data_IF_201535187632
#
_entry.id   IF_201535187632
#
_cell.length_a   1.000
_cell.length_b   1.000
_cell.length_c   1.000
_cell.angle_alpha   90.00
_cell.angle_beta   90.00
_cell.angle_gamma   90.00
#
_symmetry.space_group_name_H-M   'P 1'
#
loop_
_entity.id
_entity.type
_entity.pdbx_description
1 polymer ?
#
# COMPACT_ATOMS: atom_id res chain seq x y z
N UNK A 1 6.85 -36.75 11.01
CA UNK A 1 6.63 -35.22 10.39
C UNK A 1 7.99 -34.57 10.34
N UNK A 2 8.15 -33.50 9.45
CA UNK A 2 9.28 -32.66 10.03
C UNK A 2 8.73 -31.42 10.26
N UNK A 3 9.40 -30.70 11.35
CA UNK A 3 8.82 -29.60 11.95
C UNK A 3 8.24 -28.72 10.90
N UNK A 4 8.98 -28.46 9.79
CA UNK A 4 8.74 -27.81 8.80
C UNK A 4 6.67 -28.03 8.77
N UNK A 5 6.71 -29.19 8.64
CA UNK A 5 5.14 -29.64 8.27
C UNK A 5 4.37 -29.61 9.57
N UNK A 6 4.51 -29.63 10.79
CA UNK A 6 3.96 -29.93 11.74
C UNK A 6 3.43 -28.10 12.18
N UNK A 7 4.66 -27.40 12.05
CA UNK A 7 4.34 -26.07 12.06
C UNK A 7 2.96 -25.32 11.19
N UNK A 8 3.67 -25.71 9.91
CA UNK A 8 2.30 -25.29 8.68
C UNK A 8 0.70 -25.66 9.39
N UNK A 9 1.07 -26.93 9.38
CA UNK A 9 -0.76 -27.38 9.91
C UNK A 9 -1.17 -27.19 11.31
N UNK A 10 0.31 -26.82 12.09
CA UNK A 10 -0.52 -26.05 13.23
C UNK A 10 -1.18 -24.70 13.07
N UNK A 11 -0.10 -24.24 12.10
CA UNK A 11 -0.40 -22.57 11.92
C UNK A 11 -2.13 -22.46 11.39
N UNK A 12 -2.15 -23.51 10.28
CA UNK A 12 -3.53 -23.89 9.16
C UNK A 12 -4.84 -23.83 10.17
N UNK A 13 -4.45 -24.87 11.21
CA UNK A 13 -5.48 -25.24 12.08
C UNK A 13 -6.29 -24.28 13.03
N UNK A 14 -5.04 -23.53 13.48
CA UNK A 14 -5.44 -22.48 14.20
C UNK A 14 -6.26 -21.05 13.54
N UNK A 15 -5.24 -21.61 12.09
CA UNK A 15 -5.85 -19.72 11.16
C UNK A 15 -7.97 -20.39 11.48
N UNK A 16 -7.86 -21.62 10.78
CA UNK A 16 -9.28 -21.97 10.94
C UNK A 16 -10.21 -22.44 11.86
N UNK A 17 -9.52 -21.86 13.01
CA UNK A 17 -10.52 -21.97 14.33
C UNK A 17 -10.66 -20.12 14.62
N UNK A 18 -10.20 -18.96 13.43
CA UNK A 18 -10.42 -17.94 13.72
C UNK A 18 -9.51 -17.43 14.59
N UNK A 19 -8.38 -17.80 15.13
CA UNK A 19 -7.37 -17.56 16.16
C UNK A 19 -6.69 -15.78 15.16
N UNK A 20 -6.13 -14.86 15.57
CA UNK A 20 -5.22 -13.95 14.80
C UNK A 20 -4.01 -14.35 14.12
N UNK A 21 -3.76 -14.23 13.00
CA UNK A 21 -2.89 -14.50 12.47
C UNK A 21 -1.12 -15.18 13.26
N UNK A 22 -0.49 -13.61 13.99
CA UNK A 22 -0.03 -13.22 14.87
C UNK A 22 0.41 -14.60 15.80
N UNK A 23 -0.61 -14.50 16.38
CA UNK A 23 -1.18 -15.83 17.65
C UNK A 23 -1.17 -17.16 17.26
N UNK A 24 -1.62 -17.52 15.73
CA UNK A 24 -1.38 -18.71 15.28
C UNK A 24 -0.10 -19.24 15.25
N UNK A 25 0.78 -18.01 14.41
CA UNK A 25 2.06 -18.77 14.84
C UNK A 25 2.80 -18.28 15.41
N UNK A 26 2.88 -17.62 16.30
CA UNK A 26 3.51 -17.99 17.72
C UNK A 26 3.32 -19.07 18.47
N UNK A 27 1.97 -19.13 18.62
CA UNK A 27 1.72 -20.10 19.30
C UNK A 27 1.58 -21.59 18.35
N UNK A 28 1.93 -22.02 16.94
CA UNK A 28 2.11 -23.26 16.44
C UNK A 28 3.73 -23.38 16.23
N UNK A 29 4.79 -22.26 16.35
CA UNK A 29 6.18 -21.96 16.58
C UNK A 29 6.21 -22.51 17.97
N UNK A 30 5.45 -22.11 19.37
CA UNK A 30 6.07 -22.68 20.26
C UNK A 30 6.03 -24.57 20.67
N UNK A 31 4.79 -24.67 19.93
CA UNK A 31 4.23 -26.01 20.59
C UNK A 31 5.33 -26.58 19.74
N UNK A 32 5.36 -26.46 18.68
CA UNK A 32 6.84 -27.20 17.92
C UNK A 32 7.95 -27.08 18.65
N UNK A 33 8.41 -25.99 18.97
CA UNK A 33 9.71 -26.37 20.06
C UNK A 33 9.55 -27.08 20.74
N UNK A 34 8.66 -27.01 22.12
CA UNK A 34 8.50 -27.96 22.92
C UNK A 34 8.52 -29.60 22.64
N UNK A 35 7.61 -29.75 21.20
CA UNK A 35 7.18 -31.14 21.15
C UNK A 35 8.51 -32.00 19.86
N UNK A 36 8.99 -31.26 19.69
CA UNK A 36 9.83 -31.74 17.96
C UNK A 36 10.97 -30.95 18.51
N UNK A 37 11.46 -30.22 19.11
CA UNK A 37 13.19 -29.43 19.19
C UNK A 37 13.31 -29.48 21.08
N UNK A 38 14.87 -29.60 21.23
CA UNK A 38 15.56 -28.91 22.49
C UNK A 38 15.47 -28.11 23.01
N UNK A 39 14.93 -27.13 21.74
CA UNK A 39 15.11 -25.78 21.67
C UNK A 39 14.56 -25.01 22.81
N UNK A 40 15.62 -23.62 23.71
CA UNK A 40 14.99 -23.36 25.34
C UNK A 40 13.46 -22.74 25.06
N UNK A 41 12.65 -22.29 24.94
CA UNK A 41 11.79 -21.18 24.76
C UNK A 41 11.81 -19.81 25.13
N UNK A 42 12.80 -19.59 25.86
CA UNK A 42 13.82 -18.46 25.92
C UNK A 42 14.28 -17.88 24.46
N UNK A 43 14.18 -18.84 23.25
CA UNK A 43 15.01 -18.61 22.47
C UNK A 43 13.68 -18.01 21.84
N UNK A 44 13.09 -18.57 21.94
CA UNK A 44 11.78 -17.89 21.16
C UNK A 44 11.42 -16.16 21.65
N UNK A 45 11.85 -15.96 22.73
CA UNK A 45 10.93 -14.66 23.29
C UNK A 45 11.96 -13.37 22.71
N UNK A 46 13.55 -14.17 22.94
CA UNK A 46 14.83 -13.66 22.31
C UNK A 46 14.82 -13.00 21.19
N UNK A 47 14.01 -13.99 19.83
CA UNK A 47 13.63 -13.75 18.98
C UNK A 47 13.31 -13.45 18.23
N UNK A 48 11.90 -12.84 19.11
CA UNK A 48 10.79 -11.53 18.69
C UNK A 48 11.41 -10.24 19.36
N UNK A 49 11.90 -10.56 20.48
CA UNK A 49 12.71 -8.84 21.21
C UNK A 49 13.80 -8.31 20.25
N UNK A 50 14.53 -9.38 19.75
CA UNK A 50 15.66 -8.61 18.46
C UNK A 50 14.76 -8.50 17.20
N UNK A 51 13.89 -9.25 17.06
CA UNK A 51 13.25 -8.76 15.64
C UNK A 51 12.56 -7.78 15.42
N UNK A 52 11.88 -6.84 16.86
CA UNK A 52 11.60 -5.45 17.41
C UNK A 52 12.69 -4.78 17.25
N UNK A 53 13.48 -4.76 18.02
CA UNK A 53 15.30 -4.22 17.97
C UNK A 53 15.47 -4.15 16.76
N UNK A 54 14.95 -3.99 15.40
CA UNK A 54 15.59 -3.74 14.30
C UNK A 54 15.48 -2.18 13.65
N UNK A 55 16.45 -1.73 13.39
CA UNK A 55 16.22 -0.40 12.90
C UNK A 55 15.44 -0.59 11.20
N UNK A 56 15.26 -1.44 10.83
CA UNK A 56 14.48 -1.67 9.52
C UNK A 56 12.60 -1.81 9.98
N UNK A 57 12.81 -2.24 10.97
CA UNK A 57 11.12 -2.48 11.69
C UNK A 57 10.46 -1.17 11.63
N UNK A 58 11.66 -0.04 11.54
CA UNK A 58 10.53 1.33 12.14
C UNK A 58 10.37 1.93 10.83
N UNK A 59 11.03 1.82 10.07
CA UNK A 59 10.37 1.52 8.29
C UNK A 59 8.79 1.92 8.20
N UNK A 60 8.10 0.73 8.48
CA UNK A 60 7.05 0.29 8.69
C UNK A 60 5.92 1.61 9.04
N UNK A 61 6.45 1.27 10.17
CA UNK A 61 5.39 2.89 10.92
C UNK A 61 5.26 3.89 10.14
N UNK A 62 6.63 4.60 9.70
CA UNK A 62 6.70 5.98 9.00
C UNK A 62 6.56 5.48 7.53
N UNK A 63 6.66 4.12 6.90
CA UNK A 63 5.19 4.61 5.91
C UNK A 63 4.15 4.22 5.97
N UNK A 64 3.37 3.98 6.96
CA UNK A 64 2.06 3.83 7.11
C UNK A 64 1.76 5.15 7.74
N UNK A 65 2.45 5.74 8.45
CA UNK A 65 2.05 7.50 8.81
C UNK A 65 2.68 8.55 7.38
N UNK A 66 3.08 7.98 6.11
CA UNK A 66 3.47 8.73 5.65
C UNK A 66 2.00 8.78 4.98
N UNK A 67 1.78 7.49 4.30
CA UNK A 67 0.80 6.98 3.33
C UNK A 67 -0.52 7.91 4.26
N UNK A 68 -1.13 7.58 5.75
CA UNK A 68 -2.32 8.27 6.24
C UNK A 68 -2.40 9.95 6.09
N UNK A 69 -1.18 10.32 6.13
CA UNK A 69 -1.07 11.83 6.15
C UNK A 69 -1.42 12.15 4.52
N UNK A 70 -0.92 11.47 3.38
CA UNK A 70 -1.53 11.91 2.23
C UNK A 70 -2.43 11.81 2.02
N UNK A 71 -3.23 10.45 2.56
CA UNK A 71 -4.74 10.22 2.60
C UNK A 71 -6.01 11.41 3.00
N UNK A 72 -5.73 12.01 3.79
CA UNK A 72 -6.14 13.04 4.59
C UNK A 72 -5.42 14.39 4.52
N UNK A 73 -4.43 14.65 3.62
CA UNK A 73 -3.89 15.50 3.15
C UNK A 73 -4.06 16.03 1.78
N UNK A 74 -5.15 15.83 0.81
CA UNK A 74 -5.88 16.36 -0.16
C UNK A 74 -4.72 15.26 -1.27
N UNK A 75 -4.42 14.99 -1.25
CA UNK A 75 -3.19 14.42 -2.16
C UNK A 75 -4.28 13.41 -2.95
N UNK A 76 -5.26 12.80 -3.07
CA UNK A 76 -6.06 11.67 -3.64
C UNK A 76 -6.94 12.23 -4.80
N UNK A 77 -7.56 13.52 -4.17
CA UNK A 77 -8.16 14.58 -5.30
C UNK A 77 -7.08 14.81 -6.21
N UNK A 78 -5.88 15.32 -6.20
CA UNK A 78 -5.03 15.65 -7.09
C UNK A 78 -4.72 14.45 -8.19
N UNK A 79 -4.69 13.97 -7.44
CA UNK A 79 -4.36 12.29 -8.08
C UNK A 79 -5.14 11.70 -9.00
N UNK A 80 -6.60 11.44 -8.58
CA UNK A 80 -7.55 11.65 -9.30
C UNK A 80 -8.12 12.60 -10.76
N UNK A 81 -7.93 13.79 -10.36
CA UNK A 81 -7.70 14.68 -11.71
C UNK A 81 -6.65 14.92 -12.50
N UNK A 82 -5.72 14.02 -12.25
CA UNK A 82 -4.67 14.07 -13.01
C UNK A 82 -4.81 12.43 -13.99
N UNK A 83 -5.43 11.47 -12.87
CA UNK A 83 -5.62 10.09 -13.54
C UNK A 83 -6.62 10.42 -14.75
N UNK A 84 -7.74 11.32 -14.22
CA UNK A 84 -9.25 11.28 -15.40
C UNK A 84 -8.40 12.24 -16.60
N UNK A 85 -7.36 13.45 -16.48
CA UNK A 85 -6.74 14.10 -17.38
C UNK A 85 -5.62 13.20 -18.09
N UNK A 86 -5.08 12.34 -17.95
CA UNK A 86 -4.50 11.41 -18.41
C UNK A 86 -5.26 10.23 -19.36
N UNK A 87 -6.32 9.38 -18.67
CA UNK A 87 -6.35 8.39 -19.16
C UNK A 87 -8.34 8.33 -19.54
N UNK A 88 -9.15 9.37 -18.99
CA UNK A 88 -10.48 9.82 -18.99
C UNK A 88 -11.31 9.68 -20.62
N UNK A 89 -10.27 9.71 -21.62
CA UNK A 89 -10.96 9.93 -23.30
C UNK A 89 -10.94 8.75 -23.56
N UNK A 90 -10.05 7.57 -23.16
CA UNK A 90 -10.34 6.35 -23.33
C UNK A 90 -11.46 5.68 -23.40
N UNK A 91 -11.73 4.67 -24.18
CA UNK A 91 -13.33 4.50 -24.28
C UNK A 91 -13.85 3.62 -22.62
N UNK A 92 -14.53 3.77 -21.86
CA UNK A 92 -14.94 3.37 -20.61
C UNK A 92 -14.11 3.81 -19.27
N UNK A 93 -13.75 5.53 -19.78
CA UNK A 93 -12.49 6.27 -19.05
C UNK A 93 -12.46 6.07 -17.97
N UNK A 94 -13.63 6.03 -17.06
CA UNK A 94 -13.66 6.64 -15.14
C UNK A 94 -13.06 5.05 -14.89
N UNK A 95 -13.29 3.72 -15.67
CA UNK A 95 -12.84 2.48 -15.04
C UNK A 95 -11.50 2.55 -15.50
N UNK A 96 -10.58 3.03 -16.23
CA UNK A 96 -9.13 3.44 -16.65
C UNK A 96 -8.70 4.51 -15.48
N UNK A 97 -9.26 6.09 -15.44
CA UNK A 97 -9.18 6.35 -13.85
C UNK A 97 -9.45 5.73 -12.98
N UNK A 98 -9.46 5.02 -12.52
CA UNK A 98 -10.00 3.96 -11.34
C UNK A 98 -8.71 3.33 -11.26
N UNK A 99 -7.97 2.75 -12.39
CA UNK A 99 -6.90 1.35 -11.98
C UNK A 99 -5.68 2.67 -12.06
N UNK A 100 -5.70 3.72 -13.17
CA UNK A 100 -4.41 4.95 -12.80
C UNK A 100 -4.41 4.94 -11.04
N UNK A 101 -5.61 6.00 -11.12
CA UNK A 101 -5.36 6.33 -9.64
C UNK A 101 -5.07 5.22 -8.64
N UNK A 102 -5.21 4.03 -8.98
CA UNK A 102 -4.80 3.05 -7.85
C UNK A 102 -3.23 3.10 -8.07
N UNK A 103 -2.86 2.99 -9.28
CA UNK A 103 -1.36 2.69 -9.74
C UNK A 103 -0.83 3.68 -8.75
N UNK A 104 -1.45 5.00 -9.43
CA UNK A 104 -0.18 6.40 -8.48
C UNK A 104 -0.51 6.59 -6.95
N UNK A 105 -1.73 5.99 -6.32
CA UNK A 105 -1.84 6.13 -5.27
C UNK A 105 -1.20 5.10 -4.30
N UNK A 106 -0.42 4.20 -5.14
CA UNK A 106 0.29 3.04 -5.07
C UNK A 106 1.30 3.24 -4.30
N UNK A 107 1.71 3.89 -5.34
CA UNK A 107 3.14 4.23 -5.41
C UNK A 107 3.50 5.44 -4.20
N UNK A 108 2.36 5.75 -3.09
CA UNK A 108 2.43 6.70 -1.90
C UNK A 108 2.40 6.07 -0.53
N UNK A 109 1.03 5.74 -0.85
CA UNK A 109 0.76 4.68 0.08
C UNK A 109 0.80 3.73 0.87
N UNK A 110 1.39 3.01 0.05
CA UNK A 110 2.06 1.37 0.28
C UNK A 110 0.88 0.37 0.79
N UNK A 111 -0.05 0.80 1.10
CA UNK A 111 -1.29 0.11 1.88
C UNK A 111 -2.48 0.37 0.87
N UNK A 112 -3.20 -1.24 0.55
CA UNK A 112 -4.27 -1.53 -0.74
C UNK A 112 -5.14 -0.97 0.37
N UNK A 113 -5.41 -1.50 1.48
CA UNK A 113 -6.74 -0.85 2.60
C UNK A 113 -6.55 0.54 2.78
N UNK A 114 -5.82 1.30 2.81
CA UNK A 114 -5.58 2.87 2.71
C UNK A 114 -5.89 3.09 1.24
N UNK A 115 -5.52 3.04 0.62
CA UNK A 115 -6.01 2.69 -1.28
C UNK A 115 -7.77 3.30 -1.55
N UNK A 116 -8.16 2.07 -1.16
CA UNK A 116 -9.57 1.88 -1.31
C UNK A 116 -10.18 2.53 0.16
N UNK A 117 -9.60 2.75 1.27
CA UNK A 117 -10.79 3.60 2.11
C UNK A 117 -10.47 4.83 1.28
N UNK A 118 -9.70 5.61 0.60
CA UNK A 118 -9.15 7.14 0.70
C UNK A 118 -10.23 7.11 -0.91
N UNK A 119 -9.51 6.59 -1.95
CA UNK A 119 -10.22 6.80 -3.70
C UNK A 119 -11.47 5.46 -3.38
N UNK A 120 -11.43 4.79 -2.70
CA UNK A 120 -12.42 3.75 -3.64
C UNK A 120 -13.82 3.96 -3.81
N UNK A 121 -14.21 4.87 -2.08
CA UNK A 121 -15.58 5.30 -1.60
C UNK A 121 -15.83 6.35 -2.99
N UNK A 122 -15.23 7.49 -3.46
CA UNK A 122 -15.10 8.05 -4.44
C UNK A 122 -15.34 7.79 -6.02
N UNK A 123 -14.48 6.91 -6.22
CA UNK A 123 -14.45 6.03 -7.88
C UNK A 123 -15.08 5.30 -7.65
N UNK A 124 -16.01 4.14 -6.70
CA UNK A 124 -16.91 3.53 -6.76
C UNK A 124 -18.40 4.31 -7.39
N UNK A 125 -18.09 5.46 -6.98
CA UNK A 125 -19.67 6.02 -6.63
C UNK A 125 -19.41 7.37 -7.96
N UNK A 126 -18.43 7.55 -8.03
CA UNK A 126 -18.49 7.95 -10.14
C UNK A 126 -18.37 7.39 -10.92
N UNK A 127 -18.14 6.11 -10.81
CA UNK A 127 -18.35 4.99 -11.92
C UNK A 127 -19.94 4.81 -11.97
N UNK A 128 -20.55 4.26 -10.66
CA UNK A 128 -21.87 4.04 -10.54
C UNK A 128 -22.83 4.92 -11.42
N UNK A 129 -22.50 6.68 -10.92
CA UNK A 129 -23.01 7.87 -11.67
C UNK A 129 -22.72 7.75 -13.33
N UNK A 130 -22.18 7.38 -14.03
CA UNK A 130 -21.45 7.19 -15.40
C UNK A 130 -22.22 5.83 -15.54
N UNK A 131 -23.18 4.94 -15.30
CA UNK A 131 -23.74 3.48 -15.77
C UNK A 131 -23.05 2.54 -15.68
N UNK A 132 -22.30 2.23 -14.70
CA UNK A 132 -21.10 1.27 -14.38
C UNK A 132 -22.01 0.50 -12.61
N UNK A 133 -22.12 -0.55 -13.29
CA UNK A 133 -22.93 -1.84 -12.62
C UNK A 133 -21.89 -1.97 -11.55
N UNK A 134 -22.59 -1.75 -10.16
CA UNK A 134 -21.72 -0.99 -8.81
C UNK A 134 -20.43 -2.38 -8.22
N UNK A 135 -21.17 -3.46 -8.56
CA UNK A 135 -20.43 -4.81 -8.50
C UNK A 135 -19.11 -4.51 -9.93
N UNK A 136 -19.41 -4.23 -10.57
CA UNK A 136 -18.09 -3.77 -11.51
C UNK A 136 -17.49 -2.96 -10.82
N UNK A 137 -17.66 -1.56 -10.34
CA UNK A 137 -17.41 -0.87 -10.00
C UNK A 137 -16.70 -0.80 -8.87
N UNK A 138 -16.99 -1.65 -7.54
CA UNK A 138 -16.65 -2.52 -6.32
C UNK A 138 -15.23 -3.05 -7.13
N UNK A 139 -15.26 -3.97 -7.87
CA UNK A 139 -14.77 -5.19 -7.97
C UNK A 139 -13.45 -4.54 -8.80
N UNK A 140 -13.49 -3.44 -9.78
CA UNK A 140 -12.35 -3.07 -10.18
C UNK A 140 -11.71 -1.90 -9.63
N UNK A 141 -12.19 -1.20 -8.58
CA UNK A 141 -11.40 -0.31 -7.26
C UNK A 141 -10.81 -1.40 -6.18
N UNK A 142 -10.88 -2.52 -5.71
CA UNK A 142 -10.40 -3.44 -5.31
C UNK A 142 -9.46 -3.98 -5.94
N UNK A 143 -9.43 -4.83 -7.20
CA UNK A 143 -8.63 -4.95 -7.86
C UNK A 143 -7.68 -4.14 -7.76
N UNK A 144 -7.72 -3.16 -8.47
CA UNK A 144 -6.65 -1.54 -8.71
C UNK A 144 -5.89 -1.42 -7.13
N UNK A 145 -6.52 -1.74 -6.33
CA UNK A 145 -5.97 -0.69 -4.91
C UNK A 145 -5.16 -1.94 -4.28
N UNK A 146 -5.04 -4.03 -4.82
CA UNK A 146 -4.23 -4.22 -4.27
C UNK A 146 -2.87 -4.03 -5.22
N UNK A 147 -3.05 -3.11 -6.29
CA UNK A 147 -0.90 -3.18 -6.88
C UNK A 147 -0.88 -2.10 -5.64
N UNK A 148 -1.48 -1.91 -4.15
CA UNK A 148 -0.26 -0.54 -3.55
C UNK A 148 0.67 -2.09 -2.48
N UNK A 149 0.05 -3.08 -3.01
CA UNK A 149 0.84 -4.78 -2.38
C UNK A 149 2.14 -4.81 -2.95
N UNK A 150 1.98 -4.04 -4.26
CA UNK A 150 3.40 -4.41 -5.33
C UNK A 150 3.87 -4.02 -6.02
N UNK A 151 3.02 -2.11 -6.39
CA UNK A 151 3.97 -0.97 -6.74
C UNK A 151 4.71 -0.67 -5.79
N UNK A 152 6.10 0.11 -5.81
CA UNK A 152 7.01 0.38 -4.49
C UNK A 152 6.34 1.61 -4.39
N UNK A 153 6.38 2.39 -3.30
CA UNK A 153 6.76 1.36 -1.81
C UNK A 153 5.46 0.62 -1.32
N UNK A 154 5.54 -0.65 -0.95
CA UNK A 154 4.75 -1.16 -0.46
C UNK A 154 4.96 -1.77 1.06
N UNK A 155 4.67 -1.56 1.79
CA UNK A 155 4.43 -2.17 3.06
C UNK A 155 4.48 -3.82 3.30
N UNK A 156 3.61 -4.00 2.35
CA UNK A 156 3.76 -5.67 2.78
C UNK A 156 5.38 -6.42 2.00
N UNK A 157 5.78 -4.99 0.91
CA UNK A 157 7.15 -6.04 0.22
C UNK A 157 8.50 -5.60 1.72
N UNK A 158 8.03 -4.45 2.02
CA UNK A 158 8.93 -3.93 3.31
C UNK A 158 9.04 -4.80 4.16
N UNK A 159 7.87 -5.61 4.67
CA UNK A 159 7.59 -6.12 5.38
C UNK A 159 8.38 -7.77 5.43
N UNK A 160 8.02 -8.55 4.03
CA UNK A 160 8.44 -9.52 3.69
C UNK A 160 9.78 -9.58 3.54
N UNK A 161 10.47 -8.81 2.76
CA UNK A 161 12.00 -8.43 2.91
C UNK A 161 12.91 -8.13 3.95
N UNK A 162 12.37 -7.69 5.26
CA UNK A 162 12.62 -7.68 6.51
C UNK A 162 12.98 -9.24 7.16
N UNK A 163 11.44 -9.70 7.05
CA UNK A 163 11.55 -11.41 7.26
C UNK A 163 12.30 -11.96 6.65
N UNK A 164 12.49 -12.03 5.79
CA UNK A 164 13.51 -12.81 5.14
C UNK A 164 14.99 -11.89 4.93
N UNK A 165 15.25 -11.16 5.11
CA UNK A 165 16.66 -10.70 5.74
C UNK A 165 16.91 -10.80 3.93
N UNK A 166 16.55 -10.16 3.04
CA UNK A 166 16.48 -9.25 1.77
C UNK A 166 16.88 -8.03 1.90
N UNK A 167 17.50 -7.47 0.91
CA UNK A 167 17.51 -6.09 0.73
C UNK A 167 16.28 -5.24 0.04
N UNK A 168 15.79 -4.38 1.25
CA UNK A 168 14.44 -3.85 0.64
C UNK A 168 14.22 -3.15 -0.37
N UNK A 169 15.31 -2.66 -0.65
CA UNK A 169 15.75 -1.53 -1.81
C UNK A 169 15.29 -2.27 -3.29
N UNK A 170 16.35 -3.68 -2.97
CA UNK A 170 15.94 -4.51 -4.33
C UNK A 170 14.67 -5.05 -4.15
N UNK A 171 14.02 -5.16 -3.55
CA UNK A 171 12.51 -5.98 -3.27
C UNK A 171 11.61 -5.33 -4.15
N UNK A 172 11.59 -4.10 -3.54
CA UNK A 172 10.59 -2.91 -3.88
C UNK A 172 11.04 -2.53 -5.47
N UNK A 173 12.65 -2.41 -5.78
CA UNK A 173 12.60 -2.42 -7.08
C UNK A 173 11.98 -3.51 -8.33
N UNK A 174 12.01 -4.74 -7.19
CA UNK A 174 11.47 -6.14 -8.21
C UNK A 174 9.77 -5.86 -8.39
N UNK A 175 8.74 -5.14 -7.37
CA UNK A 175 7.69 -4.79 -7.70
C UNK A 175 7.07 -4.21 -8.79
N UNK A 176 8.27 -2.96 -9.21
CA UNK A 176 7.99 -2.20 -10.18
C UNK A 176 7.10 -2.53 -11.40
N UNK A 177 7.56 -3.77 -12.24
CA UNK A 177 7.63 -4.32 -13.45
C UNK A 177 6.72 -4.75 -13.14
N UNK A 178 6.35 -5.92 -12.91
CA UNK A 178 5.11 -6.52 -12.21
C UNK A 178 3.79 -5.64 -11.68
N UNK A 179 4.10 -4.58 -11.11
CA UNK A 179 2.88 -4.17 -10.68
C UNK A 179 2.15 -3.30 -12.07
N UNK A 180 3.44 -2.62 -13.07
CA UNK A 180 3.01 -2.12 -14.18
C UNK A 180 2.17 -2.75 -15.25
N UNK A 181 2.75 -3.81 -15.33
CA UNK A 181 1.72 -5.29 -15.90
C UNK A 181 0.70 -5.69 -15.42
N UNK A 182 0.64 -5.77 -14.43
CA UNK A 182 -0.82 -6.28 -13.79
C UNK A 182 -1.72 -5.07 -13.94
N UNK A 183 -1.20 -3.79 -13.61
CA UNK A 183 -2.13 -2.50 -13.93
C UNK A 183 -2.68 -2.32 -15.59
N UNK A 184 -1.56 -2.69 -16.38
CA UNK A 184 -2.11 -2.70 -17.91
C UNK A 184 -2.80 -4.21 -18.17
N UNK A 185 -2.94 -5.04 -17.52
CA UNK A 185 -4.28 -6.02 -17.66
C UNK A 185 -4.97 -5.52 -17.08
N UNK A 186 -5.66 -4.83 -15.82
CA UNK A 186 -6.63 -4.27 -15.51
C UNK A 186 -6.76 -3.16 -16.38
N UNK A 187 -6.16 -2.45 -17.64
CA UNK A 187 -6.64 -1.51 -18.28
C UNK A 187 -7.34 -2.21 -19.46
N UNK A 188 -6.81 -2.80 -19.92
CA UNK A 188 -7.41 -4.22 -21.42
C UNK A 188 -8.45 -4.59 -20.53
N UNK A 189 -8.77 -4.61 -19.93
CA UNK A 189 -9.86 -6.08 -19.09
C UNK A 189 -10.87 -4.83 -19.05
N UNK A 190 -10.70 -3.70 -18.49
CA UNK A 190 -11.54 -2.56 -18.36
C UNK A 190 -12.16 -2.05 -20.09
N UNK A 191 -11.24 -2.23 -20.86
CA UNK A 191 -11.44 -1.62 -21.76
C UNK A 191 -12.40 -2.86 -22.38
N UNK A 192 -11.92 -3.87 -22.17
CA UNK A 192 -13.00 -5.23 -23.39
C UNK A 192 -14.36 -5.11 -22.68
N UNK A 193 -14.08 -4.65 -21.35
CA UNK A 193 -15.56 -5.12 -20.59
C UNK A 193 -16.47 -3.82 -21.24
N UNK A 194 -16.05 -2.87 -20.80
CA UNK A 194 -16.92 -1.51 -21.41
C UNK A 194 -17.35 -1.48 -22.51
N UNK A 195 -16.55 -1.76 -23.27
CA UNK A 195 -16.92 -2.34 -25.16
C UNK A 195 -17.94 -3.28 -24.99
N UNK A 196 -17.88 -4.38 -24.40
CA UNK A 196 -18.89 -5.44 -24.33
C UNK A 196 -20.01 -4.97 -23.66
N UNK A 197 -20.29 -4.32 -23.03
CA UNK A 197 -21.26 -4.02 -22.32
C UNK A 197 -21.96 -2.53 -22.63
N UNK A 198 -21.47 -2.32 -23.59
CA UNK A 198 -21.56 -0.53 -24.01
C UNK A 198 -21.57 0.66 -22.53
N UNK A 199 -20.95 0.91 -22.13
CA UNK A 199 -20.50 1.63 -21.56
C UNK A 199 -19.37 2.06 -21.99
N UNK A 200 -20.01 3.78 -22.50
CA UNK A 200 -18.96 4.47 -23.54
C UNK A 200 -19.15 5.84 -22.88
N UNK A 201 -18.87 5.96 -21.39
CA UNK A 201 -18.28 7.16 -20.84
C UNK A 201 -17.12 7.66 -21.64
N UNK A 202 -16.78 9.12 -21.53
CA UNK A 202 -15.19 9.50 -22.02
C UNK A 202 -15.34 11.17 -21.46
N UNK A 203 -13.80 11.13 -21.16
CA UNK A 203 -14.41 12.77 -20.83
C UNK A 203 -13.01 13.30 -21.76
N UNK A 204 -14.03 14.44 -22.84
CA UNK A 204 -12.65 14.87 -23.71
C UNK A 204 -11.22 15.26 -23.15
N UNK A 205 -10.15 14.35 -23.89
CA UNK A 205 -9.20 15.10 -23.92
C UNK A 205 -8.42 17.02 -24.34
N UNK A 206 -7.78 17.57 -22.90
CA UNK A 206 -7.99 18.48 -23.24
C UNK A 206 -6.21 19.12 -22.58
N UNK A 207 -5.35 19.07 -23.01
CA UNK A 207 -3.91 19.37 -23.24
C UNK A 207 -3.55 20.47 -21.97
N UNK A 208 -4.45 21.41 -22.13
CA UNK A 208 -4.38 22.54 -20.69
C UNK A 208 -4.73 21.34 -19.40
N UNK A 209 -6.11 21.17 -19.78
CA UNK A 209 -6.62 20.23 -18.51
C UNK A 209 -5.27 19.60 -17.98
N UNK A 210 -4.46 18.98 -18.66
CA UNK A 210 -3.63 18.06 -17.92
C UNK A 210 -2.27 18.36 -17.74
N UNK A 211 -1.97 19.92 -18.40
CA UNK A 211 -0.84 20.66 -17.64
C UNK A 211 -1.05 21.21 -16.22
N UNK A 212 -2.52 21.45 -15.94
CA UNK A 212 -2.85 22.03 -15.25
C UNK A 212 -2.57 20.61 -13.45
N UNK A 213 -3.85 19.79 -14.27
CA UNK A 213 -3.72 18.60 -13.12
C UNK A 213 -2.04 18.32 -12.76
N UNK A 214 -1.44 18.29 -13.90
CA UNK A 214 0.11 17.51 -14.07
C UNK A 214 1.05 18.35 -12.67
N UNK A 215 0.69 19.66 -12.89
CA UNK A 215 1.25 21.06 -12.23
C UNK A 215 0.92 20.87 -10.14
N UNK A 216 -0.51 20.48 -10.54
CA UNK A 216 -0.91 20.60 -9.26
C UNK A 216 -0.41 19.12 -8.66
N UNK A 217 -0.60 17.86 -9.34
CA UNK A 217 0.21 16.45 -8.66
C UNK A 217 1.38 16.26 -8.33
N UNK A 218 2.15 17.54 -9.10
CA UNK A 218 3.60 17.22 -8.73
C UNK A 218 3.96 17.62 -7.11
N UNK A 219 3.69 18.14 -6.35
CA UNK A 219 4.12 17.88 -4.96
C UNK A 219 3.79 16.63 -4.13
N UNK A 220 2.63 15.78 -4.78
CA UNK A 220 2.60 14.76 -4.29
C UNK A 220 2.87 13.38 -4.78
N UNK A 221 3.51 13.66 -6.10
CA UNK A 221 4.71 12.54 -7.19
C UNK A 221 6.11 12.67 -6.70
N UNK A 222 6.26 13.92 -6.25
CA UNK A 222 7.25 13.71 -5.63
C UNK A 222 7.45 13.27 -4.33
N UNK A 223 6.82 12.83 -3.61
CA UNK A 223 6.71 11.89 -2.33
C UNK A 223 7.59 10.53 -2.62
N UNK A 224 6.72 9.58 -3.68
CA UNK A 224 7.89 8.88 -3.86
C UNK A 224 8.91 8.50 -4.69
N UNK A 225 8.82 9.43 -5.45
CA UNK A 225 10.25 9.93 -6.26
C UNK A 225 11.60 10.49 -5.33
N UNK A 226 10.73 10.96 -4.20
CA UNK A 226 12.18 11.32 -3.04
C UNK A 226 12.04 10.05 -2.17
N UNK A 227 11.91 9.34 -1.63
CA UNK A 227 11.65 7.85 -1.22
C UNK A 227 12.36 6.69 -1.96
N UNK A 228 12.22 6.62 -3.41
CA UNK A 228 12.89 5.34 -3.90
C UNK A 228 13.82 6.43 -4.38
N UNK A 229 13.63 7.41 -4.62
CA UNK A 229 15.22 7.64 -5.50
C UNK A 229 16.48 7.86 -4.78
N UNK A 230 16.08 8.27 -3.66
CA UNK A 230 17.52 8.08 -2.42
C UNK A 230 17.61 6.80 -1.93
N UNK A 231 16.58 5.57 -1.71
CA UNK A 231 16.89 4.81 -1.45
C UNK A 231 18.06 3.86 -2.56
N UNK A 232 17.19 3.61 -4.32
CA UNK A 232 17.58 3.22 -5.03
C UNK A 232 19.42 4.15 -5.37
N UNK A 233 19.93 5.56 -4.83
CA UNK A 233 20.94 5.94 -5.76
C UNK A 233 22.10 5.88 -4.17
N UNK A 234 21.49 4.73 -3.34
CA UNK A 234 22.32 4.65 -2.04
C UNK A 234 22.60 6.26 -1.03
N UNK A 235 21.64 7.32 -1.39
CA UNK A 235 22.06 8.54 -0.52
C UNK A 235 21.47 8.31 1.05
N UNK A 236 20.29 7.46 1.34
CA UNK A 236 20.01 7.14 2.59
C UNK A 236 19.03 5.31 2.80
N UNK A 237 19.38 4.79 3.59
CA UNK A 237 18.45 4.30 3.83
C UNK A 237 16.70 4.05 4.18
N UNK A 238 16.19 2.67 3.65
CA UNK A 238 14.58 2.78 3.43
C UNK A 238 13.87 4.07 4.78
N UNK A 239 13.71 3.37 5.94
CA UNK A 239 13.89 4.08 7.14
C UNK A 239 13.86 5.70 6.86
N UNK A 240 15.68 5.73 7.03
CA UNK A 240 15.70 7.30 6.68
C UNK A 240 15.13 8.25 5.35
N UNK A 241 14.80 7.06 4.44
CA UNK A 241 13.76 7.70 3.41
C UNK A 241 11.99 8.06 3.59
N UNK A 242 11.96 6.95 4.77
CA UNK A 242 10.69 7.04 5.01
C UNK A 242 10.46 8.66 5.90
N UNK A 243 11.38 8.12 7.05
CA UNK A 243 11.24 9.67 7.53
C UNK A 243 11.31 11.19 6.64
N UNK A 244 11.77 11.26 5.74
CA UNK A 244 12.22 11.97 4.57
C UNK A 244 10.61 12.72 4.33
N UNK A 245 10.13 11.40 4.06
CA UNK A 245 9.11 11.44 2.94
C UNK A 245 7.83 11.72 3.83
N UNK A 246 7.69 11.11 5.32
CA UNK A 246 7.09 11.95 6.54
C UNK A 246 6.39 13.47 6.15
N UNK A 247 8.22 14.01 7.00
CA UNK A 247 8.39 15.39 6.70
C UNK A 247 7.89 16.03 5.74
N UNK A 248 8.01 15.59 4.38
CA UNK A 248 7.72 16.39 3.22
C UNK A 248 6.15 16.40 2.90
N UNK A 249 5.43 15.04 2.79
CA UNK A 249 3.96 15.07 3.56
C UNK A 249 3.67 15.67 4.15
N UNK A 250 4.16 16.00 5.26
CA UNK A 250 3.70 16.88 6.65
C UNK A 250 3.32 18.42 5.86
N UNK A 251 4.77 19.03 5.22
CA UNK A 251 4.63 19.98 4.40
C UNK A 251 3.78 20.60 3.61
N UNK A 252 3.95 19.48 2.85
CA UNK A 252 2.76 19.65 1.55
C UNK A 252 1.99 19.97 1.53
N UNK A 253 0.99 18.87 2.66
CA UNK A 253 -0.14 18.78 2.73
C UNK A 253 -0.68 20.13 4.05
N UNK A 254 -0.16 20.89 4.83
CA UNK A 254 -0.27 22.00 4.82
C UNK A 254 0.03 23.17 4.16
N UNK A 255 1.23 23.52 3.89
CA UNK A 255 1.72 24.70 3.03
C UNK A 255 1.07 25.05 1.57
N UNK A 256 0.90 23.64 0.84
CA UNK A 256 0.66 23.27 -0.40
C UNK A 256 -0.99 23.41 -1.00
N UNK A 257 -1.33 22.31 0.32
CA UNK A 257 -2.83 21.75 -0.11
C UNK A 257 -3.67 22.46 0.79
N UNK A 258 -3.30 22.76 1.90
CA UNK A 258 -3.77 23.86 3.12
C UNK A 258 -5.09 22.56 3.01
N UNK A 259 -4.78 21.31 2.83
CA UNK A 259 -6.01 20.56 3.85
C UNK A 259 -5.80 19.96 5.09
N UNK A 260 -4.12 19.80 5.51
CA UNK A 260 -4.07 19.37 6.93
C UNK A 260 -3.46 20.58 7.99
N UNK A 261 -3.93 20.77 9.12
CA UNK A 261 -3.66 21.42 10.13
C UNK A 261 -2.29 20.98 11.13
N UNK A 262 -1.71 21.86 11.72
CA UNK A 262 -0.62 20.91 12.56
C UNK A 262 -1.54 20.52 13.85
N UNK A 263 -2.64 20.71 14.40
CA UNK A 263 -3.50 19.75 15.25
C UNK A 263 -4.06 18.68 14.80
N UNK A 264 -3.95 18.22 13.72
CA UNK A 264 -4.75 17.09 13.08
C UNK A 264 -3.52 16.10 13.14
N UNK A 265 -2.00 16.38 12.78
CA UNK A 265 -0.78 14.98 13.30
C UNK A 265 -1.12 14.67 14.35
N UNK A 266 -1.07 14.97 14.92
CA UNK A 266 -1.11 13.84 17.04
C UNK A 266 -2.28 12.87 16.29
N UNK A 267 -3.38 13.43 16.02
CA UNK A 267 -4.26 12.22 15.52
C UNK A 267 -4.31 11.51 14.61
N UNK A 268 -3.69 11.63 13.64
CA UNK A 268 -3.08 10.67 12.12
C UNK A 268 -2.12 9.95 13.30
N UNK A 269 -1.37 10.05 14.17
CA UNK A 269 -0.47 9.62 14.76
C UNK A 269 -0.97 8.05 15.54
N UNK A 270 -1.64 8.84 16.46
CA UNK A 270 -2.55 7.83 17.28
C UNK A 270 -3.33 6.73 16.48
N UNK A 271 -4.22 7.25 15.77
CA UNK A 271 -4.85 6.53 14.74
C UNK A 271 -3.80 5.26 13.87
N UNK A 272 -2.38 5.55 13.33
CA UNK A 272 -1.45 4.67 12.79
C UNK A 272 -1.25 4.04 13.68
N UNK A 273 -1.08 4.47 15.52
CA UNK A 273 -0.23 3.37 16.28
C UNK A 273 -0.97 1.91 16.35
N UNK A 274 -2.52 2.21 16.23
CA UNK A 274 -3.03 0.81 16.15
C UNK A 274 -2.62 -0.29 14.88
N UNK A 275 -2.82 0.11 13.72
CA UNK A 275 -2.14 -0.31 12.95
C UNK A 275 -1.44 -0.91 12.77
N UNK A 276 0.00 0.09 12.58
CA UNK A 276 1.38 0.01 12.83
C UNK A 276 1.60 -1.68 13.94
N UNK A 277 0.96 -1.22 15.38
CA UNK A 277 0.95 -2.62 16.52
C UNK A 277 1.15 -3.84 15.73
N UNK A 278 -0.52 -3.90 15.00
CA UNK A 278 -0.62 -5.04 14.48
C UNK A 278 0.09 -5.74 13.66
N UNK A 279 0.70 -4.73 12.76
CA UNK A 279 1.86 -5.00 11.45
C UNK A 279 3.17 -5.42 11.67
N UNK A 280 3.83 -4.74 13.41
CA UNK A 280 4.61 -5.18 13.84
C UNK A 280 4.77 -6.71 14.46
N UNK A 281 3.46 -6.69 14.83
CA UNK A 281 3.16 -8.51 15.78
C UNK A 281 2.92 -9.21 14.94
N UNK A 282 2.71 -9.21 14.26
CA UNK A 282 2.76 -10.30 12.83
C UNK A 282 3.92 -10.32 12.25
N UNK A 283 4.37 -9.60 11.70
CA UNK A 283 5.90 -9.52 11.23
C UNK A 283 7.14 -9.55 12.52
N UNK A 284 6.95 -9.82 13.83
CA UNK A 284 7.64 -10.31 15.10
C UNK A 284 7.24 -11.56 15.20
N UNK A 285 6.18 -12.34 15.31
CA UNK A 285 5.53 -14.13 14.87
C UNK A 285 6.22 -14.57 13.86
N UNK A 286 6.10 -13.62 12.85
CA UNK A 286 6.58 -15.03 11.40
C UNK A 286 8.26 -15.43 11.34
N UNK A 287 8.89 -14.12 12.66
CA UNK A 287 10.33 -15.08 12.48
C UNK A 287 10.86 -15.66 14.08
#
# INVERSE_FOLDING_TARGET
MSMSIALLVLFLVFMFLGVPIAVSLGAASVICMVTMSDLPLSMAAQSMFTSMNSFIMVAVPLFILCGSLMDEGGVAEKIYDLAEAMVGWIYGGLGHVSVVVNMLFAGMSGSSVAAIASIGKMSINALHRKGYPKEYATAINLSGSMLASVIPPSILMINAAATANVSIGQALLAGLIPGVIIGAVFMIYNFVYCKKHDIGDRTPFEAKRLGKAFVSAIPALLTPVILLGGVYTGFYTPTEGAAIAVIYTILVSIYIYKDLKWKDIPRIICKNARSTGTILFDAIAAK
#
